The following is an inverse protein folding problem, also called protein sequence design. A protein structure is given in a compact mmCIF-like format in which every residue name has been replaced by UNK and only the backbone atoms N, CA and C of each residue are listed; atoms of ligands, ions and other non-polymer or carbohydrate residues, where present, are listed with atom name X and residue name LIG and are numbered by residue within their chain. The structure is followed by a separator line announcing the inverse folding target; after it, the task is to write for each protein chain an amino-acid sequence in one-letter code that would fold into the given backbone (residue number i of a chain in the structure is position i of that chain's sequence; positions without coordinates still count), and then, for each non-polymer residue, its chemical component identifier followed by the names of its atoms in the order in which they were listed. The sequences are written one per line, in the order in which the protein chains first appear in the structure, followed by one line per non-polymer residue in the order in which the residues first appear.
data_IF_896761343575
#
_entry.id   IF_896761343575
#
_cell.length_a   1.000
_cell.length_b   1.000
_cell.length_c   1.000
_cell.angle_alpha   90.00
_cell.angle_beta   90.00
_cell.angle_gamma   90.00
#
_symmetry.space_group_name_H-M   'P 1'
#
loop_
_entity.id
_entity.type
_entity.pdbx_description
1 polymer ?
#
# COMPACT_ATOMS: atom_id res chain seq x y z
N UNK A 1 -8.03 -10.63 16.01
CA UNK A 1 -6.99 -9.02 15.34
C UNK A 1 -8.20 -8.31 15.23
N UNK A 2 -7.74 -6.91 15.70
CA UNK A 2 -8.93 -6.17 15.00
C UNK A 2 -8.11 -5.17 13.99
N UNK A 3 -8.85 -5.14 12.42
CA UNK A 3 -8.15 -4.22 11.07
C UNK A 3 -9.00 -3.14 10.95
N UNK A 4 -8.41 -2.15 10.84
CA UNK A 4 -8.94 -1.01 10.10
C UNK A 4 -8.82 -1.16 8.47
N UNK A 5 -10.22 -0.44 8.13
CA UNK A 5 -10.00 0.41 6.77
C UNK A 5 -9.26 1.55 6.42
N UNK A 6 -8.06 1.10 5.66
CA UNK A 6 -7.09 2.23 5.38
C UNK A 6 -8.02 3.22 4.05
N UNK A 7 -7.94 4.12 4.20
CA UNK A 7 -8.64 5.59 3.40
C UNK A 7 -7.83 5.18 1.81
N UNK A 8 -7.85 5.87 0.96
CA UNK A 8 -7.33 6.02 -0.24
C UNK A 8 -6.18 6.62 -0.24
N UNK A 9 -6.34 7.60 0.80
CA UNK A 9 -5.10 8.27 0.57
C UNK A 9 -3.60 7.83 1.35
N UNK A 10 -3.59 6.37 2.24
CA UNK A 10 -2.74 6.09 2.12
C UNK A 10 -2.22 5.28 0.94
N UNK A 11 -3.04 4.91 0.22
CA UNK A 11 -2.54 4.21 -1.09
C UNK A 11 -2.08 5.38 -1.90
N UNK A 12 -2.49 6.38 -2.14
CA UNK A 12 -2.07 7.35 -2.56
C UNK A 12 -0.86 8.03 -2.65
N UNK A 13 -0.23 7.94 -1.31
CA UNK A 13 1.03 8.46 -0.62
C UNK A 13 1.73 7.43 -1.33
N UNK A 14 1.92 6.31 -0.82
CA UNK A 14 2.37 4.99 -1.45
C UNK A 14 2.51 5.11 -3.07
N UNK A 15 1.41 4.85 -3.85
CA UNK A 15 2.03 5.16 -5.40
C UNK A 15 2.67 6.64 -5.82
N UNK A 16 2.60 7.90 -5.15
CA UNK A 16 3.18 8.93 -5.43
C UNK A 16 4.69 8.78 -5.03
N UNK A 17 4.59 8.36 -4.03
CA UNK A 17 6.34 8.22 -3.53
C UNK A 17 6.88 7.25 -4.63
N UNK A 18 6.41 5.95 -4.61
CA UNK A 18 6.85 4.82 -6.11
C UNK A 18 7.58 5.84 -7.42
N UNK A 19 6.38 6.42 -7.65
CA UNK A 19 6.13 7.17 -9.33
C UNK A 19 7.07 8.52 -9.09
N UNK A 20 7.05 9.47 -8.06
CA UNK A 20 7.94 10.26 -8.11
C UNK A 20 9.38 10.26 -8.02
N UNK A 21 9.89 9.13 -7.10
CA UNK A 21 11.39 8.60 -7.02
C UNK A 21 12.01 7.47 -7.75
N UNK A 22 10.89 7.14 -8.36
CA UNK A 22 11.56 6.25 -9.85
C UNK A 22 11.59 5.01 -8.86
N UNK A 23 10.88 4.15 -7.95
CA UNK A 23 11.59 3.06 -7.17
C UNK A 23 11.05 2.19 -8.17
N UNK A 24 12.36 1.14 -8.03
CA UNK A 24 12.96 -0.24 -9.47
C UNK A 24 11.08 -1.23 -8.51
N UNK A 25 10.24 -1.43 -9.00
CA UNK A 25 9.13 -2.55 -8.92
C UNK A 25 9.67 -3.28 -9.86
N UNK A 26 8.82 -4.22 -9.46
CA UNK A 26 8.44 -6.21 -10.25
C UNK A 26 8.20 -5.42 -11.83
N UNK A 27 9.00 -6.36 -12.69
CA UNK A 27 8.84 -6.56 -14.52
C UNK A 27 7.23 -5.80 -14.79
N UNK A 28 6.90 -4.45 -14.92
CA UNK A 28 5.61 -4.50 -15.75
C UNK A 28 4.41 -4.18 -14.57
N UNK A 29 5.24 -3.87 -13.44
CA UNK A 29 4.50 -3.44 -12.22
C UNK A 29 4.72 -1.88 -12.68
N UNK A 30 3.17 -0.69 -11.79
CA UNK A 30 3.35 0.16 -11.91
C UNK A 30 2.90 0.96 -10.85
N UNK A 31 2.91 1.93 -10.44
CA UNK A 31 3.02 2.78 -8.96
C UNK A 31 1.49 2.47 -8.36
N UNK A 32 0.06 2.57 -9.71
CA UNK A 32 -0.82 2.05 -9.30
C UNK A 32 -1.18 0.71 -9.17
N UNK A 33 -0.61 0.10 -9.94
CA UNK A 33 -0.77 -1.35 -9.68
C UNK A 33 -0.54 -1.67 -8.46
N UNK A 34 0.69 -1.05 -7.82
CA UNK A 34 1.09 -1.63 -6.92
C UNK A 34 0.00 -1.27 -5.72
N UNK A 35 -0.65 0.14 -5.39
CA UNK A 35 -1.43 0.51 -4.64
C UNK A 35 -2.94 0.16 -5.15
N UNK A 36 -3.01 -0.49 -6.25
CA UNK A 36 -4.63 -1.85 -6.13
C UNK A 36 -4.09 -2.56 -5.63
N UNK A 37 -2.87 -3.41 -5.65
CA UNK A 37 -2.84 -4.86 -5.11
C UNK A 37 -2.54 -4.36 -3.45
N UNK A 38 -2.13 -3.39 -2.97
CA UNK A 38 -2.31 -3.26 -1.69
C UNK A 38 -3.65 -3.16 -1.06
N UNK A 39 -4.23 -2.39 -1.77
CA UNK A 39 -5.83 -2.19 -1.60
C UNK A 39 -6.34 -3.35 -1.46
N UNK A 40 -6.45 -4.22 -2.38
CA UNK A 40 -7.31 -5.56 -2.79
C UNK A 40 -6.61 -7.06 -1.27
N UNK A 41 -5.73 -6.72 -0.89
CA UNK A 41 -5.01 -7.29 0.25
C UNK A 41 -5.53 -6.73 0.94
N UNK A 42 -6.07 -5.64 1.31
CA UNK A 42 -6.24 -5.43 2.63
C UNK A 42 -7.71 -5.18 2.61
N UNK A 43 -8.91 -5.41 1.74
CA UNK A 43 -10.11 -5.61 1.66
C UNK A 43 -10.12 -7.15 2.28
N UNK A 44 -9.41 -7.86 1.22
CA UNK A 44 -9.28 -9.36 1.98
C UNK A 44 -9.31 -9.29 3.35
N UNK A 45 -8.01 -8.63 3.99
CA UNK A 45 -7.94 -8.98 5.43
C UNK A 45 -9.14 -8.51 6.52
N UNK A 46 -9.54 -7.38 5.98
CA UNK A 46 -10.72 -6.84 6.56
C UNK A 46 -12.00 -7.77 6.41
N UNK A 47 -12.40 -8.42 5.19
CA UNK A 47 -13.30 -9.35 4.95
C UNK A 47 -13.24 -10.53 5.89
N UNK A 48 -11.99 -11.31 5.98
CA UNK A 48 -11.57 -11.96 6.54
C UNK A 48 -11.92 -12.05 8.37
N UNK A 49 -11.57 -11.30 9.02
CA UNK A 49 -12.11 -10.45 10.16
C UNK A 49 -13.34 -10.02 11.00
N UNK A 50 -14.13 -9.54 9.35
CA UNK A 50 -15.70 -9.18 9.75
C UNK A 50 -16.16 -9.37 8.49
N UNK A 51 -16.71 -11.22 8.51
CA UNK A 51 -17.46 -11.43 7.11
C UNK A 51 -18.65 -11.25 7.43
N UNK A 52 -19.44 -10.92 8.11
CA UNK A 52 -20.57 -9.85 8.56
C UNK A 52 -20.73 -8.36 7.82
N UNK A 53 -20.00 -8.06 7.34
CA UNK A 53 -19.77 -6.55 6.37
C UNK A 53 -19.33 -7.43 4.78
N UNK A 54 -20.34 -7.55 4.40
CA UNK A 54 -20.37 -8.18 2.88
C UNK A 54 -20.59 -6.29 2.13
N UNK A 55 -19.59 -5.96 2.65
CA UNK A 55 -19.83 -4.34 1.99
C UNK A 55 -18.97 -4.65 0.96
N UNK A 56 -19.42 -4.06 -0.30
CA UNK A 56 -18.92 -3.84 -1.35
C UNK A 56 -18.29 -2.63 -1.70
N UNK A 57 -16.71 -2.46 -1.01
CA UNK A 57 -16.14 -1.42 -0.58
C UNK A 57 -15.64 -0.97 -1.98
N UNK A 58 -15.81 0.56 -2.44
CA UNK A 58 -15.89 1.28 -3.44
C UNK A 58 -14.62 0.84 -3.76
N UNK A 59 -14.21 0.92 -5.72
CA UNK A 59 -13.00 0.75 -6.29
C UNK A 59 -12.23 1.91 -5.62
N UNK A 60 -10.36 1.16 -5.43
CA UNK A 60 -9.62 2.25 -5.05
C UNK A 60 -9.95 3.55 -6.32
N UNK A 61 -9.87 4.50 -5.57
CA UNK A 61 -9.72 6.15 -6.20
C UNK A 61 -8.26 6.82 -5.67
N UNK A 62 -7.50 6.34 -6.65
CA UNK A 62 -5.86 7.21 -6.00
C UNK A 62 -6.47 8.41 -6.83
N UNK A 63 -5.69 9.85 -5.76
CA UNK A 63 -5.70 10.53 -6.56
C UNK A 63 -3.99 11.16 -6.13
N UNK A 64 -3.29 11.35 -7.31
CA UNK A 64 -1.63 11.86 -7.60
C UNK A 64 -1.39 13.34 -6.44
N UNK A 65 -0.52 13.24 -5.45
CA UNK A 65 -0.21 13.99 -4.53
C UNK A 65 1.35 14.62 -5.36
N UNK A 66 0.86 16.33 -4.95
CA UNK A 66 2.38 16.74 -5.57
C UNK A 66 3.77 16.11 -4.94
N UNK A 67 3.48 15.70 -3.76
CA UNK A 67 4.66 15.02 -3.05
C UNK A 67 3.71 14.17 -2.38
N UNK A 68 4.62 12.92 -1.91
CA UNK A 68 5.02 12.22 -0.64
C UNK A 68 5.72 12.17 0.39
N UNK A 69 5.36 12.48 1.75
CA UNK A 69 5.79 12.53 2.73
C UNK A 69 6.33 11.60 3.25
N UNK A 70 7.83 10.94 3.13
CA UNK A 70 7.96 9.49 4.13
C UNK A 70 7.65 9.09 4.80
N UNK A 71 7.38 9.72 6.19
CA UNK A 71 7.11 9.63 7.08
C UNK A 71 5.66 9.08 7.39
N UNK A 72 4.47 10.05 5.96
CA UNK A 72 3.68 9.87 6.25
C UNK A 72 3.42 8.40 5.56
N UNK A 73 4.26 8.07 4.13
CA UNK A 73 4.15 6.76 3.62
C UNK A 73 4.94 5.37 4.49
N UNK A 74 5.69 5.54 5.53
CA UNK A 74 6.20 4.27 6.46
C UNK A 74 4.93 4.23 7.19
N UNK A 75 4.12 5.16 7.56
CA UNK A 75 2.94 4.98 8.78
C UNK A 75 1.45 4.46 7.86
N UNK A 76 1.22 4.64 6.82
CA UNK A 76 0.86 3.95 5.85
C UNK A 76 1.08 2.41 5.38
N UNK A 77 2.43 2.17 5.53
CA UNK A 77 2.69 1.27 5.15
C UNK A 77 2.93 0.00 6.54
N UNK A 78 3.38 0.79 7.53
CA UNK A 78 3.04 -0.14 8.58
C UNK A 78 1.46 -0.55 8.96
N UNK A 79 0.58 0.57 9.41
CA UNK A 79 -0.54 0.20 9.04
C UNK A 79 -1.33 -1.18 8.04
N UNK A 80 -0.63 -1.05 6.96
CA UNK A 80 -1.25 -1.85 5.46
C UNK A 80 -0.86 -3.16 6.29
N UNK A 81 0.36 -3.72 6.69
CA UNK A 81 1.36 -4.12 7.47
C UNK A 81 0.60 -5.34 8.52
N UNK A 82 0.60 -4.22 9.58
CA UNK A 82 -0.67 -4.55 10.79
C UNK A 82 -1.82 -5.51 10.18
N UNK A 83 -2.53 -5.50 9.26
CA UNK A 83 -3.87 -5.39 8.67
C UNK A 83 -3.29 -6.37 7.90
N UNK A 84 -2.23 -7.45 6.80
CA UNK A 84 -2.66 -8.20 6.34
C UNK A 84 -1.71 -9.03 6.77
N UNK A 85 -0.79 -9.04 7.84
CA UNK A 85 0.27 -10.21 7.81
C UNK A 85 0.96 -11.21 7.24
N UNK A 86 1.94 -10.15 6.60
CA UNK A 86 2.74 -10.14 5.38
C UNK A 86 1.84 -10.75 4.46
N UNK A 87 2.15 -10.23 2.94
CA UNK A 87 1.53 -11.06 1.63
C UNK A 87 2.42 -12.32 1.37
N UNK A 88 1.29 -12.96 0.63
CA UNK A 88 1.44 -14.24 0.34
C UNK A 88 1.98 -13.89 -1.34
N UNK A 89 1.83 -12.70 -1.91
CA UNK A 89 2.11 -12.22 -2.75
C UNK A 89 3.55 -11.90 -2.81
N UNK A 90 4.85 -12.95 -3.43
CA UNK A 90 6.14 -12.61 -2.77
C UNK A 90 6.39 -11.00 -4.01
N UNK A 91 6.02 -10.70 -4.95
CA UNK A 91 6.39 -9.89 -5.74
C UNK A 91 5.89 -8.54 -5.24
N UNK A 92 4.16 -8.36 -4.56
CA UNK A 92 3.95 -7.01 -4.07
C UNK A 92 4.79 -6.71 -2.83
N UNK A 93 5.27 -7.98 -2.43
CA UNK A 93 6.35 -8.28 -0.72
C UNK A 93 7.14 -7.34 -1.39
N UNK A 94 8.22 -7.68 -2.50
CA UNK A 94 9.38 -7.06 -3.34
C UNK A 94 8.90 -5.98 -3.55
N UNK A 95 7.75 -4.87 -4.33
CA UNK A 95 7.61 -4.22 -4.80
C UNK A 95 7.44 -3.08 -3.19
N UNK A 96 6.82 -3.83 -2.30
CA UNK A 96 6.48 -2.44 -1.15
C UNK A 96 8.08 -2.54 -0.38
N UNK A 97 8.56 -3.48 -0.26
CA UNK A 97 9.86 -3.47 0.26
C UNK A 97 10.75 -2.35 -0.48
N UNK A 98 10.73 -2.44 -1.95
CA UNK A 98 11.57 -1.10 -2.56
C UNK A 98 11.48 0.22 -2.68
N UNK A 99 10.21 0.11 -2.24
CA UNK A 99 9.32 1.32 -1.39
C UNK A 99 10.12 1.77 0.01
N UNK A 100 10.14 1.08 1.23
CA UNK A 100 10.74 1.39 1.95
C UNK A 100 12.40 1.70 2.32
N UNK A 101 12.90 0.49 1.28
CA UNK A 101 14.20 0.56 1.25
C UNK A 101 14.94 1.21 0.82
N UNK A 102 13.79 2.19 -0.27
CA UNK A 102 14.37 3.93 -1.04
C UNK A 102 14.39 4.54 -0.34
N UNK A 103 12.87 4.37 0.77
CA UNK A 103 12.87 5.44 1.67
C UNK A 103 13.69 5.91 3.06
N UNK A 104 14.57 4.71 3.45
CA UNK A 104 15.60 4.78 4.22
C UNK A 104 16.97 4.97 3.78
N UNK A 105 16.94 5.17 2.82
CA UNK A 105 18.28 5.24 1.78
C UNK A 105 18.34 7.18 1.39
N UNK A 106 17.30 7.88 1.76
CA UNK A 106 17.31 8.73 1.38
C UNK A 106 16.95 9.83 2.96
N UNK A 107 16.94 8.95 4.07
CA UNK A 107 16.79 9.49 5.25
C UNK A 107 17.97 9.24 6.23
N UNK A 108 19.32 8.32 5.58
CA UNK A 108 20.94 7.96 6.18
C UNK A 108 21.53 8.94 6.06
#
# INVERSE_FOLDING_TARGET
MSVTILDSRAYSLIATDAQTRAVSLSPGQTPEGLAQSLYAANLEAFRGCYPQFDAVLPPLRLTWLNAADHAEVLEAVEMWRYNVEEPEDQDLKQDLEAVVAHIEQDHG
#
